data_IF_086101115493
#
_entry.id   IF_086101115493
#
_cell.length_a   1.000
_cell.length_b   1.000
_cell.length_c   1.000
_cell.angle_alpha   90.00
_cell.angle_beta   90.00
_cell.angle_gamma   90.00
#
_symmetry.space_group_name_H-M   'P 1'
#
loop_
_entity.id
_entity.type
_entity.pdbx_description
1 polymer ?
#
# COMPACT_ATOMS: atom_id res chain seq x y z
N UNK A 1 6.62 37.31 -14.10
CA UNK A 1 7.31 36.33 -13.60
C UNK A 1 5.87 35.39 -12.69
N UNK A 2 5.16 33.93 -13.65
CA UNK A 2 3.84 33.47 -13.48
C UNK A 2 4.55 32.54 -12.38
N UNK A 3 4.60 33.30 -10.94
CA UNK A 3 5.29 32.27 -9.75
C UNK A 3 3.83 31.35 -8.96
N UNK A 4 3.46 30.93 -10.03
CA UNK A 4 2.16 29.99 -9.49
C UNK A 4 2.43 28.33 -9.35
N UNK A 5 3.30 27.99 -8.57
CA UNK A 5 4.08 26.53 -8.46
C UNK A 5 2.86 25.87 -8.00
N UNK A 6 2.45 24.94 -8.49
CA UNK A 6 0.81 24.19 -8.09
C UNK A 6 1.61 23.64 -6.77
N UNK A 7 1.17 23.97 -5.28
CA UNK A 7 1.46 22.75 -4.52
C UNK A 7 1.16 21.57 -4.48
N UNK A 8 2.58 21.02 -4.71
CA UNK A 8 2.40 19.53 -4.91
C UNK A 8 1.19 18.62 -4.07
N UNK A 9 0.60 17.80 -4.21
CA UNK A 9 -0.21 17.06 -3.46
C UNK A 9 0.65 15.99 -3.50
N UNK A 10 0.37 15.39 -2.40
CA UNK A 10 0.95 13.50 -1.23
C UNK A 10 0.00 12.92 -1.71
N UNK A 11 -0.24 11.60 -2.28
CA UNK A 11 -1.16 10.68 -2.04
C UNK A 11 -0.93 9.60 -1.05
N UNK A 12 -1.40 9.35 -0.40
CA UNK A 12 -1.03 8.29 0.37
C UNK A 12 -1.97 7.25 0.80
N UNK A 13 -1.88 5.88 0.12
CA UNK A 13 -3.19 4.70 0.17
C UNK A 13 -2.86 3.69 1.29
N UNK A 14 -4.18 4.05 2.33
CA UNK A 14 -3.90 3.92 3.44
C UNK A 14 -4.86 2.15 3.05
N UNK A 15 -4.11 1.14 3.64
CA UNK A 15 -4.45 -0.63 3.48
C UNK A 15 -5.29 -0.74 4.87
N UNK A 16 -6.27 -1.71 4.83
CA UNK A 16 -6.63 -2.03 6.17
C UNK A 16 -5.93 -3.24 6.09
N UNK A 17 -6.61 -4.47 7.14
CA UNK A 17 -5.77 -5.27 7.65
C UNK A 17 -5.40 -6.34 6.48
N UNK A 18 -4.54 -6.93 6.46
CA UNK A 18 -4.16 -7.82 5.15
C UNK A 18 -3.62 -8.82 6.06
N UNK A 19 -5.12 -9.98 5.57
CA UNK A 19 -5.30 -11.05 6.26
C UNK A 19 -4.84 -12.31 5.06
N UNK A 20 -3.97 -13.40 5.90
CA UNK A 20 -3.33 -14.17 5.00
C UNK A 20 -2.84 -14.18 3.80
N UNK A 21 -2.46 -15.44 2.78
CA UNK A 21 -2.44 -14.79 1.69
C UNK A 21 -3.18 -14.75 0.45
N UNK A 22 -4.41 -14.71 0.29
CA UNK A 22 -5.29 -13.86 -0.45
C UNK A 22 -4.98 -12.30 -0.05
N UNK A 23 -4.59 -11.89 1.05
CA UNK A 23 -4.51 -10.04 1.65
C UNK A 23 -3.03 -10.05 0.78
N UNK A 24 -2.17 -10.60 1.17
CA UNK A 24 -0.97 -10.29 0.64
C UNK A 24 -1.03 -10.31 -0.83
N UNK A 25 -1.75 -11.28 -1.46
CA UNK A 25 -1.23 -10.98 -3.25
C UNK A 25 -2.31 -10.04 -3.68
N UNK A 26 -3.50 -9.92 -2.60
CA UNK A 26 -4.53 -8.50 -3.78
C UNK A 26 -3.57 -7.16 -3.00
N UNK A 27 -3.02 -6.84 -2.08
CA UNK A 27 -2.41 -5.91 -1.51
C UNK A 27 -1.13 -5.61 -2.59
N UNK A 28 -0.10 -6.82 -2.95
CA UNK A 28 1.16 -7.20 -4.12
C UNK A 28 0.33 -6.28 -5.32
N UNK A 29 -0.55 -6.73 -5.70
CA UNK A 29 -1.43 -6.02 -7.18
C UNK A 29 -1.95 -5.17 -7.04
N UNK A 30 -2.68 -4.09 -5.93
CA UNK A 30 -3.27 -2.82 -5.74
C UNK A 30 -2.15 -2.49 -5.27
N UNK A 31 -1.39 -2.26 -4.73
CA UNK A 31 -0.38 -1.71 -4.45
C UNK A 31 0.44 -1.07 -5.63
N UNK A 32 0.82 -2.00 -6.25
CA UNK A 32 1.75 -1.84 -7.43
C UNK A 32 1.20 -1.21 -8.70
N UNK A 33 -0.21 -1.54 -9.10
CA UNK A 33 -1.25 -0.90 -10.33
C UNK A 33 -1.28 0.93 -9.55
N UNK A 34 -1.34 1.06 -8.41
CA UNK A 34 -1.82 2.20 -7.91
C UNK A 34 -0.32 3.08 -7.43
N UNK A 35 1.21 2.30 -7.80
CA UNK A 35 2.22 2.92 -8.04
C UNK A 35 2.43 3.52 -8.98
N UNK A 36 2.06 2.47 -10.04
CA UNK A 36 2.41 2.76 -11.70
C UNK A 36 1.66 3.42 -12.17
N UNK A 37 0.19 3.66 -12.06
CA UNK A 37 -0.64 4.91 -12.55
C UNK A 37 -0.60 5.74 -12.06
N UNK A 38 0.89 6.24 -10.60
CA UNK A 38 0.74 7.34 -9.98
C UNK A 38 -0.88 7.79 -9.20
N UNK A 39 -0.99 7.03 -8.71
CA UNK A 39 -2.23 7.29 -7.55
C UNK A 39 -1.76 7.33 -6.28
N UNK A 40 -0.65 6.86 -5.42
CA UNK A 40 -0.15 6.54 -5.16
C UNK A 40 1.14 7.08 -4.42
N UNK A 41 1.77 7.99 -3.74
CA UNK A 41 2.83 8.22 -3.88
C UNK A 41 3.97 7.70 -2.39
N UNK A 42 2.79 7.60 -1.54
CA UNK A 42 3.12 5.78 -0.16
C UNK A 42 2.23 5.24 0.07
N UNK A 43 2.53 4.31 0.86
CA UNK A 43 1.51 2.97 1.30
C UNK A 43 1.41 3.04 2.24
N UNK A 44 1.01 2.77 3.38
CA UNK A 44 0.88 2.24 4.42
C UNK A 44 -0.59 0.99 4.89
N UNK A 45 0.29 -0.06 5.06
CA UNK A 45 -0.90 -1.22 5.14
C UNK A 45 -0.60 -1.73 7.11
N UNK A 46 -1.77 -2.46 7.58
CA UNK A 46 -2.05 -3.35 8.75
C UNK A 46 -1.19 -4.47 8.37
N UNK A 47 -0.74 -5.10 8.59
CA UNK A 47 -0.31 -6.63 8.28
C UNK A 47 -0.20 -7.74 9.81
N UNK A 48 -1.19 -7.44 10.77
CA UNK A 48 -1.61 -7.63 11.93
C UNK A 48 -1.90 -9.22 11.65
N UNK A 49 -2.14 -9.58 10.28
CA UNK A 49 -3.03 -11.09 10.36
C UNK A 49 -2.63 -11.32 9.12
N UNK A 50 -1.48 -10.79 8.40
CA UNK A 50 -0.56 -11.00 7.34
C UNK A 50 -0.10 -12.86 7.06
N UNK A 51 0.28 -13.25 8.21
CA UNK A 51 0.88 -14.73 8.65
C UNK A 51 -0.44 -15.55 8.85
N UNK A 52 -0.98 -16.29 7.78
CA UNK A 52 -2.04 -17.35 8.20
C UNK A 52 -2.92 -16.88 8.50
N UNK A 53 -3.34 -15.82 9.28
CA UNK A 53 -4.62 -15.16 9.66
C UNK A 53 -4.29 -14.11 10.82
N UNK A 54 -3.09 -14.58 11.47
CA UNK A 54 -2.70 -13.96 13.29
C UNK A 54 -0.81 -13.74 12.60
N UNK A 55 -0.43 -12.33 13.06
CA UNK A 55 0.75 -12.10 13.55
C UNK A 55 1.33 -11.79 11.83
N UNK A 56 2.72 -11.36 11.84
CA UNK A 56 3.64 -11.46 10.57
C UNK A 56 4.79 -11.70 10.89
N UNK A 57 4.98 -12.56 9.38
CA UNK A 57 6.56 -13.35 10.13
C UNK A 57 7.68 -12.61 8.92
N UNK A 58 9.09 -12.64 9.25
CA UNK A 58 9.90 -12.23 8.17
C UNK A 58 10.19 -12.94 7.06
N UNK A 59 9.56 -13.95 6.63
CA UNK A 59 9.63 -14.62 5.24
C UNK A 59 8.32 -15.65 5.28
N UNK A 60 7.37 -15.34 4.64
CA UNK A 60 6.25 -16.50 4.26
C UNK A 60 6.63 -16.63 2.82
N UNK A 61 7.09 -18.06 2.64
CA UNK A 61 7.26 -18.41 1.37
C UNK A 61 5.54 -18.06 -0.01
#
# INVERSE_FOLDING_TARGET
MNGGGAMGVIRVLMVGDIVGSAGRQAFARIATAYKAEGKADFVVANAENAAGGQGLTAALG
#
